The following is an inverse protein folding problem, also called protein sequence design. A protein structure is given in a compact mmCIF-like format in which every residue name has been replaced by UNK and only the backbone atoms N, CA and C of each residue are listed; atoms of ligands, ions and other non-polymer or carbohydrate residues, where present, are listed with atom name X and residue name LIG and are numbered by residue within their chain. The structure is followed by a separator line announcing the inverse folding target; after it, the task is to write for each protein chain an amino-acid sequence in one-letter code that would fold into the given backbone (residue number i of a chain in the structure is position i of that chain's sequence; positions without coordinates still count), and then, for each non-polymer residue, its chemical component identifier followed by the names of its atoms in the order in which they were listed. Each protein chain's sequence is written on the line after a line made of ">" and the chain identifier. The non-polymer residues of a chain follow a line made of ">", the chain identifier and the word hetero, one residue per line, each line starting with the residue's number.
data_IF_823349930955
#
_entry.id   IF_823349930955
#
_cell.length_a   1.000
_cell.length_b   1.000
_cell.length_c   1.000
_cell.angle_alpha   90.00
_cell.angle_beta   90.00
_cell.angle_gamma   90.00
#
_symmetry.space_group_name_H-M   'P 1'
#
loop_
_entity.id
_entity.type
_entity.pdbx_description
1 polymer ?
#
# COMPACT_ATOMS: atom_id res chain seq x y z
N UNK A 1 -20.48 -6.24 -4.74
CA UNK A 1 -20.69 -7.43 -5.01
C UNK A 1 -20.95 -7.92 -4.50
N UNK A 2 -22.08 -8.50 -3.33
CA UNK A 2 -22.24 -9.26 -2.27
C UNK A 2 -22.52 -10.60 -2.36
N UNK A 3 -21.61 -11.72 -1.15
CA UNK A 3 -21.73 -13.17 -1.36
C UNK A 3 -23.62 -13.22 -0.71
N UNK A 4 -24.16 -14.53 -1.00
CA UNK A 4 -25.20 -15.15 -0.32
C UNK A 4 -26.21 -14.67 0.62
N UNK A 5 -24.90 -14.21 1.92
CA UNK A 5 -25.65 -14.01 2.65
C UNK A 5 -25.75 -12.48 2.81
N UNK A 6 -25.21 -11.64 1.85
CA UNK A 6 -25.63 -10.28 2.33
C UNK A 6 -24.47 -9.82 2.58
N UNK A 7 -23.16 -10.36 2.43
CA UNK A 7 -22.15 -9.52 3.01
C UNK A 7 -20.76 -8.95 1.70
N UNK A 8 -20.38 -7.99 2.26
CA UNK A 8 -19.17 -7.71 0.98
C UNK A 8 -18.42 -8.83 1.07
N UNK A 9 -18.14 -9.04 -0.25
CA UNK A 9 -16.74 -9.94 -0.74
C UNK A 9 -15.45 -10.27 -0.15
N UNK A 10 -15.19 -8.61 0.24
CA UNK A 10 -14.22 -8.51 1.23
C UNK A 10 -13.76 -8.96 2.10
N UNK A 11 -15.08 -9.80 3.23
CA UNK A 11 -14.90 -10.59 3.89
C UNK A 11 -14.51 -11.91 3.53
N UNK A 12 -14.56 -12.41 2.39
CA UNK A 12 -14.10 -13.93 1.99
C UNK A 12 -12.75 -14.06 2.68
N UNK A 13 -11.89 -13.49 2.25
CA UNK A 13 -10.17 -13.05 2.56
C UNK A 13 -10.35 -12.33 3.74
N UNK A 14 -11.48 -12.47 5.01
CA UNK A 14 -11.03 -11.80 6.28
C UNK A 14 -9.83 -12.60 6.68
N UNK A 15 -9.32 -13.56 6.85
CA UNK A 15 -8.21 -14.40 7.48
C UNK A 15 -7.08 -14.00 6.56
N UNK A 16 -6.04 -14.57 7.34
CA UNK A 16 -4.59 -14.15 6.54
C UNK A 16 -4.22 -15.32 5.61
N UNK A 17 -4.47 -16.59 5.86
CA UNK A 17 -4.24 -17.89 5.45
C UNK A 17 -5.24 -17.67 3.94
N UNK A 18 -6.09 -17.52 3.76
CA UNK A 18 -7.24 -17.35 2.91
C UNK A 18 -6.65 -16.30 1.91
N UNK A 19 -6.00 -14.86 2.21
CA UNK A 19 -6.20 -13.63 1.60
C UNK A 19 -4.64 -14.34 0.96
N UNK A 20 -3.47 -14.57 1.88
CA UNK A 20 -2.05 -15.24 0.79
C UNK A 20 -2.71 -16.22 -0.01
N UNK A 21 -3.34 -17.50 0.08
CA UNK A 21 -3.70 -18.06 -0.78
C UNK A 21 -4.37 -17.34 -2.14
N UNK A 22 -4.98 -16.34 -2.18
CA UNK A 22 -5.93 -15.82 -3.05
C UNK A 22 -4.41 -14.24 -3.59
N UNK A 23 -3.84 -13.92 -3.32
CA UNK A 23 -2.62 -13.40 -3.64
C UNK A 23 -1.33 -13.88 -4.12
N UNK A 24 -1.49 -15.80 -4.05
CA UNK A 24 -0.67 -16.65 -5.03
C UNK A 24 -1.37 -16.93 -6.15
N UNK A 25 -2.64 -16.88 -5.73
CA UNK A 25 -3.32 -17.76 -7.00
C UNK A 25 -3.20 -16.79 -8.24
N UNK A 26 -2.82 -15.30 -8.22
CA UNK A 26 -2.58 -14.16 -8.84
C UNK A 26 -1.26 -14.10 -9.02
N UNK A 27 -0.26 -14.83 -8.83
CA UNK A 27 1.94 -14.79 -8.37
C UNK A 27 1.59 -16.65 -10.02
N UNK A 28 0.50 -17.05 -10.07
CA UNK A 28 0.18 -18.22 -10.69
C UNK A 28 -0.81 -17.81 -11.57
N UNK A 29 -0.85 -16.45 -12.64
CA UNK A 29 -1.30 -16.21 -13.18
C UNK A 29 -2.80 -15.94 -13.85
N UNK A 30 -3.31 -16.30 -12.52
CA UNK A 30 -5.16 -16.21 -12.48
C UNK A 30 -5.79 -14.55 -11.72
N UNK A 31 -5.83 -13.45 -12.80
CA UNK A 31 -5.47 -12.36 -12.22
C UNK A 31 -7.39 -11.64 -12.38
N UNK A 32 -7.65 -12.48 -13.50
CA UNK A 32 -9.37 -12.47 -13.76
C UNK A 32 -9.68 -13.69 -13.65
N UNK A 33 -11.46 -13.59 -14.65
CA UNK A 33 -11.88 -14.97 -14.44
C UNK A 33 -11.58 -15.85 -15.69
N UNK A 34 -11.17 -14.52 -17.02
CA UNK A 34 -10.96 -15.42 -17.89
C UNK A 34 -9.92 -16.16 -17.99
N UNK A 35 -8.68 -16.15 -17.00
CA UNK A 35 -7.50 -16.94 -16.71
C UNK A 35 -7.94 -18.25 -16.30
N UNK A 36 -8.99 -18.51 -15.52
CA UNK A 36 -9.50 -19.11 -14.88
C UNK A 36 -9.83 -20.37 -16.09
N UNK A 37 -10.56 -19.91 -16.92
CA UNK A 37 -11.22 -20.76 -18.23
C UNK A 37 -10.17 -21.00 -19.15
N UNK A 38 -9.35 -19.93 -19.37
CA UNK A 38 -7.92 -20.28 -20.48
C UNK A 38 -7.29 -21.50 -20.24
N UNK A 39 -6.75 -21.18 -18.73
CA UNK A 39 -5.92 -22.40 -18.32
C UNK A 39 -6.47 -24.03 -18.69
N UNK A 40 -8.01 -24.29 -18.31
CA UNK A 40 -8.81 -25.75 -18.33
C UNK A 40 -9.59 -25.73 -19.74
N UNK A 41 -10.06 -24.52 -20.50
CA UNK A 41 -10.62 -24.74 -21.54
C UNK A 41 -12.31 -24.37 -21.34
N UNK A 42 -12.49 -24.33 -19.67
CA UNK A 42 -14.17 -24.40 -19.14
C UNK A 42 -14.16 -24.06 -17.86
N UNK A 43 -14.99 -23.31 -16.96
CA UNK A 43 -15.06 -23.52 -16.15
C UNK A 43 -14.70 -24.48 -14.83
N UNK A 44 -13.23 -24.56 -14.07
CA UNK A 44 -12.64 -25.76 -13.50
C UNK A 44 -13.61 -26.31 -12.19
N UNK A 45 -13.67 -27.61 -11.99
CA UNK A 45 -14.29 -28.44 -10.95
C UNK A 45 -13.66 -28.05 -9.39
N UNK A 46 -14.65 -27.74 -8.57
CA UNK A 46 -13.87 -27.06 -7.42
C UNK A 46 -12.58 -27.49 -6.77
N UNK A 47 -12.34 -28.95 -6.93
CA UNK A 47 -10.94 -29.77 -6.18
C UNK A 47 -9.97 -29.39 -7.53
N UNK A 48 -10.22 -28.99 -8.96
CA UNK A 48 -8.97 -28.69 -9.54
C UNK A 48 -8.86 -26.91 -9.47
N UNK A 49 -10.03 -26.50 -8.94
CA UNK A 49 -9.55 -24.91 -9.06
C UNK A 49 -8.55 -24.59 -7.69
N UNK A 50 -9.35 -25.52 -6.60
CA UNK A 50 -8.21 -25.38 -5.16
C UNK A 50 -6.84 -26.23 -5.31
N UNK A 51 -6.59 -27.16 -6.16
CA UNK A 51 -5.33 -27.84 -6.78
C UNK A 51 -4.78 -26.20 -7.14
N UNK A 52 -5.15 -25.78 -8.53
CA UNK A 52 -5.08 -24.72 -9.23
C UNK A 52 -4.91 -23.49 -8.51
N UNK A 53 -4.72 -22.98 -8.02
CA UNK A 53 -4.61 -21.91 -6.20
C UNK A 53 -3.50 -22.38 -5.73
N UNK A 54 -3.00 -23.43 -5.44
CA UNK A 54 -2.72 -24.22 -4.47
C UNK A 54 -1.49 -24.52 -4.80
N UNK A 55 -1.12 -24.97 -6.54
CA UNK A 55 0.53 -25.24 -7.11
C UNK A 55 1.30 -23.81 -6.92
N UNK A 56 2.52 -24.36 -6.70
CA UNK A 56 3.28 -23.84 -5.93
C UNK A 56 3.15 -22.60 -4.92
N UNK A 57 2.33 -22.88 -4.18
CA UNK A 57 1.97 -21.97 -3.20
C UNK A 57 2.70 -22.53 -1.75
N UNK A 58 3.39 -21.43 -1.50
CA UNK A 58 4.01 -21.85 -0.18
C UNK A 58 3.04 -21.55 1.45
N UNK A 59 2.04 -20.79 1.48
CA UNK A 59 1.17 -21.06 1.92
C UNK A 59 0.07 -22.46 1.73
N UNK A 60 0.21 -23.05 0.85
CA UNK A 60 -0.59 -24.23 0.87
C UNK A 60 -0.17 -25.32 2.01
N UNK A 61 -0.73 -25.90 3.05
CA UNK A 61 -0.49 -26.60 3.49
C UNK A 61 -0.99 -27.83 3.42
N UNK A 62 -0.31 -29.24 3.59
CA UNK A 62 -0.40 -30.48 3.46
C UNK A 62 -1.09 -31.13 4.63
N UNK A 63 -1.37 -31.94 4.51
CA UNK A 63 -1.82 -33.04 5.93
C UNK A 63 -2.18 -34.06 5.58
N UNK A 64 -2.21 -35.38 6.62
CA UNK A 64 -2.16 -36.28 6.02
C UNK A 64 -3.85 -36.87 6.04
N UNK A 65 -4.46 -37.46 5.26
CA UNK A 65 -5.54 -38.06 5.07
C UNK A 65 -6.09 -38.97 6.41
N UNK A 66 -7.21 -39.21 6.37
CA UNK A 66 -8.25 -40.89 7.27
C UNK A 66 -7.37 -41.85 6.26
N UNK A 67 -6.88 -41.91 5.83
CA UNK A 67 -6.40 -42.74 4.61
C UNK A 67 -5.36 -43.43 4.53
N UNK A 68 -3.92 -42.32 4.83
CA UNK A 68 -2.75 -42.46 5.32
C UNK A 68 -1.90 -41.64 4.10
N UNK A 69 -3.15 -40.90 2.63
CA UNK A 69 -2.93 -40.55 1.91
C UNK A 69 -2.48 -38.81 2.57
N UNK A 70 -1.34 -38.29 1.71
CA UNK A 70 -1.21 -36.86 1.88
C UNK A 70 -1.87 -35.94 0.98
N UNK A 71 -2.61 -35.36 1.35
CA UNK A 71 -3.86 -34.26 0.58
C UNK A 71 -3.37 -32.91 1.05
N UNK A 72 -3.79 -32.10 0.70
CA UNK A 72 -4.10 -30.95 0.46
C UNK A 72 -5.21 -30.13 1.66
N UNK A 73 -4.61 -29.67 2.58
CA UNK A 73 -5.23 -28.85 3.85
C UNK A 73 -6.57 -27.99 3.47
N UNK A 74 -7.59 -27.84 4.14
CA UNK A 74 -8.37 -27.38 4.23
C UNK A 74 -8.12 -25.86 4.20
N UNK A 75 -8.37 -25.08 3.03
CA UNK A 75 -7.89 -23.81 2.62
C UNK A 75 -9.52 -23.05 3.40
N UNK A 76 -9.73 -22.63 4.52
CA UNK A 76 -10.32 -21.67 5.22
C UNK A 76 -11.08 -20.75 3.70
N UNK A 77 -12.82 -20.49 3.99
CA UNK A 77 -13.72 -20.10 2.98
C UNK A 77 -13.28 -20.30 1.80
N UNK A 78 -11.93 -21.54 0.89
CA UNK A 78 -12.26 -21.67 -0.48
C UNK A 78 -13.27 -22.18 -1.33
N UNK A 79 -14.08 -22.63 -0.29
CA UNK A 79 -15.71 -23.27 -1.02
C UNK A 79 -16.46 -21.76 -0.98
N UNK A 80 -16.35 -21.05 -0.31
CA UNK A 80 -17.45 -20.11 -0.73
C UNK A 80 -16.66 -19.07 -1.97
N UNK A 81 -15.31 -19.18 -1.92
CA UNK A 81 -14.70 -18.05 -2.92
C UNK A 81 -15.03 -18.52 -4.00
N UNK A 82 -14.93 -20.21 -4.22
CA UNK A 82 -14.88 -20.51 -5.81
C UNK A 82 -15.93 -20.49 -5.76
N UNK A 83 -17.27 -20.96 -5.18
CA UNK A 83 -19.02 -20.99 -5.42
C UNK A 83 -18.96 -18.84 -5.84
N UNK A 84 -18.23 -18.04 -5.16
CA UNK A 84 -18.40 -16.98 -5.40
C UNK A 84 -18.05 -16.79 -7.08
N UNK A 85 -17.01 -16.97 -7.51
CA UNK A 85 -16.38 -16.59 -8.92
C UNK A 85 -17.07 -17.33 -9.80
N UNK A 86 -17.69 -18.46 -9.27
CA UNK A 86 -18.24 -19.44 -10.20
C UNK A 86 -19.74 -18.72 -10.60
N UNK A 87 -20.44 -17.98 -9.91
CA UNK A 87 -21.64 -17.26 -9.99
C UNK A 87 -21.21 -15.97 -10.93
N UNK A 88 -20.40 -15.31 -10.47
CA UNK A 88 -20.19 -14.23 -11.53
C UNK A 88 -19.81 -14.61 -12.66
N UNK A 89 -18.75 -15.63 -13.17
CA UNK A 89 -18.56 -16.36 -14.35
C UNK A 89 -19.79 -16.54 -14.87
N UNK A 90 -20.69 -17.08 -14.35
CA UNK A 90 -22.45 -17.49 -15.01
C UNK A 90 -22.99 -16.36 -15.17
N UNK A 91 -23.26 -15.47 -14.30
CA UNK A 91 -23.60 -14.26 -14.56
C UNK A 91 -23.16 -13.10 -15.65
N UNK A 92 -21.56 -13.17 -15.93
CA UNK A 92 -21.00 -12.46 -17.11
C UNK A 92 -21.66 -13.31 -18.29
N UNK A 93 -21.44 -14.59 -18.16
CA UNK A 93 -21.73 -15.63 -19.82
C UNK A 93 -23.05 -15.33 -19.82
N UNK A 94 -24.01 -15.15 -18.96
CA UNK A 94 -25.39 -15.29 -19.56
C UNK A 94 -25.97 -13.48 -19.36
N UNK A 95 -24.88 -12.44 -19.21
CA UNK A 95 -25.17 -11.42 -19.47
C UNK A 95 -24.41 -10.91 -20.49
N UNK A 96 -23.60 -11.58 -21.45
CA UNK A 96 -22.50 -11.56 -22.61
C UNK A 96 -22.74 -12.50 -23.50
N UNK A 97 -23.90 -13.56 -23.41
CA UNK A 97 -24.35 -13.93 -24.41
C UNK A 97 -25.12 -13.33 -25.56
N UNK A 98 -25.39 -11.94 -25.38
CA UNK A 98 -26.00 -11.36 -26.80
C UNK A 98 -24.76 -10.40 -27.64
N UNK A 99 -23.51 -10.59 -27.19
CA UNK A 99 -22.63 -9.47 -27.98
C UNK A 99 -22.23 -11.26 -29.20
N UNK A 100 -21.66 -11.36 -30.05
CA UNK A 100 -20.94 -12.61 -30.74
C UNK A 100 -19.66 -11.85 -30.23
N UNK A 101 -18.58 -12.83 -29.43
CA UNK A 101 -17.36 -12.69 -29.68
C UNK A 101 -16.48 -12.76 -31.35
N UNK A 102 -16.16 -11.32 -31.46
CA UNK A 102 -15.97 -11.08 -32.72
C UNK A 102 -15.03 -12.28 -33.57
N UNK A 103 -15.48 -12.83 -34.44
CA UNK A 103 -14.22 -14.33 -34.89
C UNK A 103 -13.36 -13.64 -35.08
N UNK A 104 -12.26 -14.18 -34.37
CA UNK A 104 -10.86 -13.94 -35.33
C UNK A 104 -11.20 -14.32 -36.26
N UNK A 105 -11.05 -14.03 -37.26
CA UNK A 105 -11.25 -14.50 -38.80
C UNK A 105 -10.62 -12.81 -39.85
N UNK A 106 -9.29 -12.40 -39.67
CA UNK A 106 -8.75 -11.58 -40.28
C UNK A 106 -7.37 -11.78 -40.03
N UNK A 107 -6.19 -12.46 -40.82
CA UNK A 107 -5.24 -11.90 -41.04
C UNK A 107 -4.81 -10.42 -40.73
N UNK A 108 -4.29 -9.85 -39.57
CA UNK A 108 -3.45 -8.58 -39.07
C UNK A 108 -3.36 -7.68 -40.57
N UNK A 109 -4.22 -7.02 -41.40
CA UNK A 109 -3.83 -6.91 -42.33
C UNK A 109 -2.18 -5.81 -41.46
N UNK A 110 -1.56 -5.65 -42.47
CA UNK A 110 0.13 -5.73 -42.19
C UNK A 110 -0.24 -4.08 -41.29
N UNK A 111 -0.08 -4.03 -39.79
CA UNK A 111 -0.05 -3.01 -38.90
C UNK A 111 0.64 -1.74 -39.70
N UNK A 112 0.16 -0.38 -40.10
CA UNK A 112 1.12 0.62 -40.71
C UNK A 112 2.38 0.84 -39.79
N UNK A 113 2.65 0.76 -38.62
CA UNK A 113 3.24 0.18 -37.68
C UNK A 113 4.48 -0.78 -37.68
N UNK A 114 5.63 -0.91 -38.46
CA UNK A 114 6.45 -1.43 -38.29
C UNK A 114 8.08 -1.14 -37.57
N UNK A 115 8.81 -2.15 -36.56
CA UNK A 115 10.09 -1.93 -35.93
C UNK A 115 11.07 -3.02 -36.54
N UNK A 116 12.30 -2.79 -36.36
CA UNK A 116 12.71 -3.77 -36.36
C UNK A 116 13.10 -4.20 -34.83
N UNK A 117 12.41 -5.33 -34.78
CA UNK A 117 13.05 -6.23 -33.35
C UNK A 117 14.05 -7.29 -33.25
N UNK A 118 15.21 -7.45 -32.93
CA UNK A 118 16.39 -8.30 -33.21
C UNK A 118 16.26 -8.74 -34.45
N UNK A 119 16.33 -7.65 -35.42
CA UNK A 119 16.67 -7.61 -36.97
C UNK A 119 15.40 -7.95 -37.60
N UNK A 120 14.20 -8.69 -36.97
CA UNK A 120 13.12 -9.04 -37.98
C UNK A 120 12.16 -7.40 -38.08
N UNK A 121 11.39 -7.35 -38.88
CA UNK A 121 10.47 -6.46 -39.16
C UNK A 121 9.01 -6.83 -38.52
N UNK A 122 8.92 -6.18 -37.20
CA UNK A 122 7.98 -6.45 -36.23
C UNK A 122 6.44 -6.02 -35.71
N UNK A 123 5.39 -6.37 -36.48
CA UNK A 123 4.31 -5.31 -36.08
C UNK A 123 3.64 -4.66 -34.69
N UNK A 124 3.58 -3.78 -34.59
CA UNK A 124 3.12 -2.87 -33.28
C UNK A 124 2.63 -3.77 -32.16
N UNK A 125 1.52 -4.53 -32.73
CA UNK A 125 0.91 -5.24 -31.80
C UNK A 125 2.11 -6.80 -31.13
N UNK A 126 3.09 -6.91 -31.39
CA UNK A 126 4.28 -7.67 -31.27
C UNK A 126 5.60 -7.22 -30.53
N UNK A 127 5.35 -5.97 -30.65
CA UNK A 127 6.58 -5.00 -30.07
C UNK A 127 6.92 -5.42 -28.39
N UNK A 128 8.24 -5.49 -27.96
CA UNK A 128 8.63 -5.88 -26.46
C UNK A 128 7.94 -4.94 -25.99
N UNK A 129 7.57 -4.63 -24.73
CA UNK A 129 7.04 -3.71 -23.51
C UNK A 129 8.46 -2.60 -23.89
N UNK A 130 9.57 -3.21 -24.12
CA UNK A 130 10.74 -2.20 -23.84
C UNK A 130 10.72 -0.69 -25.13
N UNK A 131 10.66 -1.45 -26.46
CA UNK A 131 10.47 -0.45 -27.40
C UNK A 131 9.29 0.44 -27.31
N UNK A 132 7.81 -0.03 -26.76
CA UNK A 132 6.56 0.46 -26.86
C UNK A 132 7.29 1.77 -25.48
N UNK A 133 7.49 1.71 -24.57
CA UNK A 133 8.45 2.58 -23.51
C UNK A 133 9.24 3.89 -24.25
N UNK A 134 10.26 2.90 -25.37
CA UNK A 134 11.23 4.12 -25.76
C UNK A 134 10.17 5.30 -26.26
N UNK A 135 9.82 4.39 -27.42
CA UNK A 135 8.63 5.17 -28.16
C UNK A 135 7.98 6.38 -27.72
N UNK A 136 7.01 5.75 -26.79
CA UNK A 136 6.40 6.72 -25.82
C UNK A 136 7.19 7.67 -25.01
N UNK A 137 8.18 7.92 -24.91
CA UNK A 137 9.18 8.57 -24.42
C UNK A 137 9.68 9.80 -24.91
N UNK A 138 8.52 10.66 -24.77
CA UNK A 138 8.16 12.06 -24.82
C UNK A 138 9.13 13.26 -24.12
N UNK A 139 9.34 12.58 -23.01
CA UNK A 139 10.23 13.49 -21.92
C UNK A 139 11.49 13.99 -22.66
N UNK A 140 11.97 15.10 -22.64
CA UNK A 140 13.18 16.32 -22.81
C UNK A 140 14.30 15.43 -22.05
N UNK A 141 15.46 15.11 -22.53
CA UNK A 141 16.25 14.34 -21.61
C UNK A 141 17.09 15.89 -21.19
N UNK A 142 16.48 16.19 -19.94
CA UNK A 142 17.11 17.05 -19.29
C UNK A 142 18.00 16.23 -17.86
N UNK A 143 19.00 16.48 -17.68
CA UNK A 143 20.24 16.12 -17.28
C UNK A 143 19.99 16.63 -16.08
N UNK A 144 18.69 16.53 -15.17
CA UNK A 144 18.77 16.86 -13.89
C UNK A 144 18.75 15.47 -12.82
N UNK A 145 19.29 16.44 -11.75
CA UNK A 145 19.82 15.57 -10.99
C UNK A 145 18.26 14.58 -10.36
N UNK A 146 18.81 13.40 -10.49
CA UNK A 146 17.99 13.32 -9.84
C UNK A 146 17.36 13.42 -7.88
N UNK A 147 16.20 13.38 -8.09
CA UNK A 147 15.06 13.49 -6.55
C UNK A 147 15.82 13.36 -5.62
N UNK A 148 16.14 11.95 -5.72
CA UNK A 148 16.84 11.38 -4.39
C UNK A 148 18.46 11.48 -3.91
N UNK A 149 19.08 12.15 -5.16
CA UNK A 149 20.58 12.42 -4.97
C UNK A 149 20.60 13.62 -3.78
N UNK A 150 21.76 13.44 -3.18
CA UNK A 150 22.23 14.17 -1.85
C UNK A 150 23.59 13.81 -2.06
N UNK A 151 24.64 14.39 -0.70
CA UNK A 151 25.82 14.98 -0.82
C UNK A 151 26.40 13.46 -0.98
N UNK A 152 25.58 12.37 0.13
CA UNK A 152 26.13 11.23 0.05
C UNK A 152 25.11 10.06 -0.79
N UNK A 153 24.92 10.39 -1.78
CA UNK A 153 24.28 9.48 -3.19
C UNK A 153 24.44 10.76 -4.65
N UNK A 154 25.32 10.04 -4.46
CA UNK A 154 26.02 10.81 -5.76
C UNK A 154 26.14 9.88 -7.31
N UNK A 155 25.86 8.80 -6.96
CA UNK A 155 26.35 7.47 -8.43
C UNK A 155 24.69 7.34 -8.41
N UNK A 156 24.54 6.78 -9.39
CA UNK A 156 22.85 6.10 -10.09
C UNK A 156 22.73 4.96 -9.67
N UNK A 157 24.12 4.29 -8.78
CA UNK A 157 24.07 3.00 -8.10
C UNK A 157 23.26 2.90 -6.65
N UNK A 158 24.05 4.03 -6.16
CA UNK A 158 23.74 4.51 -4.74
C UNK A 158 22.63 5.34 -4.68
N UNK A 159 21.78 5.77 -5.37
CA UNK A 159 20.03 5.80 -5.89
C UNK A 159 19.44 4.60 -5.79
N UNK A 160 19.65 3.77 -6.67
CA UNK A 160 19.23 2.22 -7.00
C UNK A 160 19.08 1.61 -5.62
N UNK A 161 19.91 1.17 -4.81
CA UNK A 161 20.43 0.87 -3.40
C UNK A 161 19.16 1.83 -2.27
N UNK A 162 19.45 2.95 -2.75
CA UNK A 162 18.54 3.84 -1.83
C UNK A 162 16.74 3.42 -2.36
N UNK A 163 16.28 3.47 -3.49
CA UNK A 163 15.84 3.73 -4.02
C UNK A 163 14.28 1.82 -3.87
N UNK A 164 15.56 0.79 -3.65
CA UNK A 164 15.50 -0.77 -3.27
C UNK A 164 14.81 -0.43 -1.53
N UNK A 165 15.59 0.59 -0.97
CA UNK A 165 15.26 0.70 0.60
C UNK A 165 13.64 0.92 0.74
N UNK A 166 13.89 2.10 0.06
CA UNK A 166 12.56 3.20 -0.20
C UNK A 166 10.90 2.03 -0.27
N UNK A 167 11.62 1.78 -1.65
CA UNK A 167 10.56 1.00 -1.85
C UNK A 167 9.75 -0.54 -1.14
N UNK A 168 11.20 -1.15 -0.38
CA UNK A 168 10.77 -2.25 0.75
C UNK A 168 10.12 -1.49 2.08
N UNK A 169 10.30 -0.57 2.35
CA UNK A 169 9.74 0.85 3.39
C UNK A 169 8.27 0.49 2.87
N UNK A 170 7.87 0.85 2.07
CA UNK A 170 6.69 1.45 1.28
C UNK A 170 5.47 0.46 1.31
N UNK A 171 6.33 -0.17 0.97
CA UNK A 171 5.37 -1.48 0.87
C UNK A 171 4.62 -2.02 1.93
N UNK A 172 5.24 -1.71 2.93
CA UNK A 172 4.75 -2.33 4.42
C UNK A 172 3.44 -1.33 4.99
N UNK A 173 3.57 -0.11 4.37
CA UNK A 173 2.37 0.76 4.59
C UNK A 173 1.16 0.08 3.86
N UNK A 174 -0.40 0.49 4.44
CA UNK A 174 -1.22 0.98 3.14
C UNK A 174 -0.71 1.53 1.91
N UNK A 175 -1.07 1.37 0.49
CA UNK A 175 -0.53 1.48 -0.60
C UNK A 175 -0.73 3.02 -0.78
N UNK A 176 -1.98 3.69 -0.21
CA UNK A 176 -2.34 5.24 -0.07
C UNK A 176 -1.65 6.05 0.76
N UNK A 177 -0.80 5.51 1.88
CA UNK A 177 -0.05 5.95 2.66
C UNK A 177 1.26 6.28 2.35
N UNK A 178 1.67 4.87 1.71
CA UNK A 178 3.10 4.65 0.87
C UNK A 178 2.90 5.49 -0.27
N UNK A 179 1.87 5.72 -1.00
CA UNK A 179 1.90 6.27 -2.47
C UNK A 179 2.16 7.87 -1.87
N UNK A 180 1.37 8.75 -0.76
CA UNK A 180 1.72 10.09 -0.38
C UNK A 180 2.90 10.21 -0.21
N UNK A 181 3.75 9.20 0.46
CA UNK A 181 5.29 9.30 1.18
C UNK A 181 6.18 9.13 -0.17
N UNK A 182 5.92 8.45 -1.02
CA UNK A 182 6.55 8.26 -3.01
C UNK A 182 6.75 9.63 -3.32
N UNK A 183 5.32 10.29 -2.95
CA UNK A 183 5.37 11.55 -4.06
C UNK A 183 5.61 12.59 -3.28
N UNK A 184 5.91 12.75 -2.04
CA UNK A 184 6.60 13.96 -0.82
C UNK A 184 8.28 13.69 -1.41
N UNK A 185 8.61 12.41 -0.96
CA UNK A 185 10.41 11.79 -1.60
C UNK A 185 10.85 12.44 -2.90
N UNK A 186 9.57 11.99 -4.06
CA UNK A 186 9.89 12.72 -5.17
C UNK A 186 9.68 14.19 -5.65
N UNK A 187 9.43 14.91 -4.83
CA UNK A 187 8.72 16.02 -5.00
C UNK A 187 7.30 16.05 -5.68
N UNK A 188 6.84 15.60 -5.83
CA UNK A 188 5.55 15.58 -6.85
C UNK A 188 3.97 15.87 -5.86
N UNK A 189 4.16 16.53 -4.65
CA UNK A 189 3.15 16.67 -3.93
C UNK A 189 2.82 18.65 -4.57
N UNK A 190 1.47 18.48 -5.21
CA UNK A 190 1.31 20.14 -5.53
C UNK A 190 1.00 20.77 -4.51
N UNK A 191 2.09 20.90 -3.72
CA UNK A 191 1.78 22.27 -3.02
C UNK A 191 2.02 23.55 -3.58
N UNK A 192 1.82 24.94 -2.52
CA UNK A 192 1.37 26.05 -3.33
C UNK A 192 2.63 26.63 -3.87
N UNK A 193 3.27 26.65 -3.62
CA UNK A 193 4.96 27.45 -4.12
C UNK A 193 5.29 26.94 -5.60
N UNK A 194 4.48 25.74 -6.26
CA UNK A 194 4.78 25.34 -7.55
C UNK A 194 4.02 25.94 -8.56
N UNK A 195 2.95 27.20 -7.84
CA UNK A 195 2.16 27.68 -8.36
C UNK A 195 2.78 29.48 -8.53
N UNK A 196 4.38 29.37 -8.14
CA UNK A 196 5.20 30.48 -8.10
C UNK A 196 4.76 31.33 -9.77
N UNK A 197 4.57 30.87 -11.12
CA UNK A 197 4.03 31.40 -12.07
C UNK A 197 2.74 32.10 -12.11
N UNK A 198 1.78 31.91 -10.87
CA UNK A 198 0.91 32.75 -10.69
C UNK A 198 0.76 33.94 -9.54
N UNK A 199 1.58 33.87 -9.48
CA UNK A 199 2.20 35.08 -7.63
C UNK A 199 2.06 36.52 -8.51
N UNK A 200 2.56 36.64 -9.65
CA UNK A 200 2.11 37.63 -10.40
C UNK A 200 0.69 38.53 -10.34
N UNK A 201 -0.30 37.77 -10.66
CA UNK A 201 -1.79 37.78 -10.85
C UNK A 201 -2.51 37.84 -9.32
N UNK A 202 -1.90 36.70 -8.76
CA UNK A 202 -2.79 36.72 -7.63
C UNK A 202 -1.43 35.82 -6.14
N UNK A 203 -0.90 36.95 -5.52
CA UNK A 203 0.00 36.91 -4.36
C UNK A 203 -0.08 35.70 -3.44
N UNK A 204 -1.52 35.43 -3.05
CA UNK A 204 -1.67 34.76 -1.81
C UNK A 204 -1.74 33.41 -2.85
N UNK A 205 -1.69 32.79 -4.02
CA UNK A 205 -1.54 31.58 -4.59
C UNK A 205 -0.44 30.51 -4.20
N UNK A 206 0.69 31.20 -3.87
CA UNK A 206 2.07 30.23 -3.13
C UNK A 206 1.37 30.22 -1.59
N UNK A 207 0.66 30.85 -1.26
CA UNK A 207 0.80 30.38 0.45
C UNK A 207 0.02 29.69 0.79
N UNK A 208 0.31 29.36 2.40
CA UNK A 208 -0.13 27.90 2.90
C UNK A 208 -2.05 27.84 2.80
N UNK A 209 -2.14 26.61 2.70
CA UNK A 209 -3.55 26.50 2.57
C UNK A 209 -4.05 26.36 4.10
N UNK A 210 -3.84 26.70 5.27
CA UNK A 210 -4.25 26.59 6.40
C UNK A 210 -4.28 28.71 6.64
N UNK A 211 -3.32 29.45 5.48
CA UNK A 211 -3.81 31.23 6.07
C UNK A 211 -2.73 31.70 7.09
N UNK A 212 -1.62 30.84 7.10
CA UNK A 212 -0.75 31.11 8.48
C UNK A 212 0.58 32.13 7.76
N UNK A 213 0.18 32.86 6.52
CA UNK A 213 1.13 33.70 5.90
C UNK A 213 2.43 33.42 5.11
N UNK A 214 2.92 31.72 5.39
CA UNK A 214 3.73 31.30 5.06
C UNK A 214 3.80 30.98 3.40
N UNK A 215 5.10 30.78 2.59
CA UNK A 215 4.93 30.15 1.20
C UNK A 215 4.64 28.53 1.56
N UNK A 216 4.32 28.01 0.79
CA UNK A 216 3.85 26.61 0.87
C UNK A 216 4.39 25.76 0.58
N UNK A 217 5.96 24.90 0.70
CA UNK A 217 6.42 24.47 0.82
C UNK A 217 5.81 23.29 0.98
N UNK A 218 6.89 21.89 0.36
CA UNK A 218 6.59 20.54 1.39
C UNK A 218 6.54 20.39 2.28
N UNK A 219 8.04 20.61 2.97
CA UNK A 219 8.77 21.08 4.52
C UNK A 219 7.39 21.84 5.21
N UNK A 220 6.89 22.96 4.91
CA UNK A 220 5.83 23.89 5.19
C UNK A 220 4.53 23.05 5.63
N UNK A 221 4.04 22.64 4.57
CA UNK A 221 2.49 21.79 4.16
C UNK A 221 2.39 20.78 5.13
N UNK A 222 3.34 19.67 4.87
CA UNK A 222 4.01 18.65 6.23
C UNK A 222 4.24 18.77 7.46
N UNK A 223 5.20 19.75 7.90
CA UNK A 223 5.85 19.81 9.20
C UNK A 223 5.84 21.08 9.81
N UNK A 224 6.14 22.17 9.33
CA UNK A 224 6.53 23.58 10.00
C UNK A 224 5.28 24.36 10.23
N UNK A 225 4.36 24.00 8.83
CA UNK A 225 2.81 25.05 9.37
C UNK A 225 2.92 24.96 10.80
N UNK A 226 2.38 26.10 11.58
CA UNK A 226 1.99 26.17 13.21
C UNK A 226 0.62 25.46 12.96
N UNK A 227 -0.17 25.07 12.08
CA UNK A 227 -1.73 23.73 12.47
C UNK A 227 -0.82 22.75 12.37
N UNK A 228 -0.03 22.15 11.78
CA UNK A 228 0.43 21.10 11.57
C UNK A 228 1.71 20.38 12.33
N UNK A 229 2.60 21.56 12.92
CA UNK A 229 3.76 21.29 13.71
C UNK A 229 3.66 20.50 14.91
N UNK A 230 1.61 21.01 15.98
CA UNK A 230 1.53 20.65 17.39
C UNK A 230 1.22 19.05 16.89
N UNK A 231 0.74 18.63 15.82
CA UNK A 231 0.81 16.76 15.81
C UNK A 231 2.45 16.17 15.64
N UNK A 232 2.85 16.68 15.38
CA UNK A 232 4.49 15.90 15.24
C UNK A 232 5.06 16.31 16.91
N UNK A 233 4.70 17.61 17.23
CA UNK A 233 5.41 17.09 18.94
C UNK A 233 4.59 16.07 19.25
N UNK A 234 3.50 15.84 19.46
CA UNK A 234 2.62 15.05 20.06
C UNK A 234 3.46 13.95 19.58
N UNK A 235 3.31 13.45 18.65
CA UNK A 235 4.35 12.04 18.06
C UNK A 235 6.10 12.35 18.82
N UNK A 236 6.36 12.98 18.77
CA UNK A 236 8.26 13.21 18.99
C UNK A 236 7.76 12.73 20.54
N UNK A 237 6.97 13.60 21.36
CA UNK A 237 6.83 13.44 22.81
C UNK A 237 6.28 12.03 23.08
N UNK A 238 5.15 11.39 22.51
CA UNK A 238 4.64 10.26 22.42
C UNK A 238 6.15 8.74 22.39
N UNK A 239 7.00 9.28 21.42
CA UNK A 239 8.20 8.24 21.22
C UNK A 239 9.38 8.53 22.05
N UNK A 240 9.63 9.54 22.68
CA UNK A 240 10.45 9.89 23.47
C UNK A 240 11.29 8.55 24.09
N UNK A 241 10.62 7.93 24.41
CA UNK A 241 10.89 6.13 25.18
C UNK A 241 12.26 5.52 24.16
N UNK A 242 11.68 5.76 22.71
CA UNK A 242 12.64 5.20 22.00
C UNK A 242 13.70 6.10 21.32
N UNK A 243 13.88 7.38 21.91
CA UNK A 243 14.61 8.37 21.17
C UNK A 243 14.42 8.43 19.18
N UNK A 244 13.01 8.36 18.75
CA UNK A 244 13.10 8.11 17.27
C UNK A 244 12.84 9.38 16.90
N UNK A 245 13.15 10.21 16.08
CA UNK A 245 12.84 11.27 15.42
C UNK A 245 11.48 11.28 14.18
N UNK A 246 10.91 12.34 14.70
CA UNK A 246 10.28 12.94 12.98
C UNK A 246 10.48 14.73 12.53
N UNK A 247 11.48 14.60 12.48
CA UNK A 247 12.13 15.88 11.86
C UNK A 247 12.49 15.41 10.15
N UNK A 248 12.50 16.47 9.43
CA UNK A 248 12.03 16.77 7.85
C UNK A 248 13.14 15.45 7.31
N UNK A 249 14.55 15.40 7.98
CA UNK A 249 15.25 14.51 7.47
C UNK A 249 15.17 13.30 7.82
N UNK A 250 14.73 13.15 8.88
CA UNK A 250 14.00 11.97 9.15
C UNK A 250 12.91 11.33 7.90
N UNK A 251 11.94 12.14 8.09
CA UNK A 251 10.64 11.84 6.74
C UNK A 251 11.33 11.35 5.80
N UNK A 252 12.38 12.32 5.06
CA UNK A 252 13.06 12.14 3.76
C UNK A 252 13.95 11.69 3.29
N UNK A 253 14.80 11.70 4.66
CA UNK A 253 15.64 10.76 4.32
C UNK A 253 15.90 9.37 5.22
N UNK A 254 15.58 7.99 4.34
CA UNK A 254 15.53 7.05 4.71
C UNK A 254 16.46 5.68 4.93
N UNK A 255 17.87 6.46 5.19
CA UNK A 255 18.31 5.90 5.08
C UNK A 255 18.74 4.92 6.32
N UNK A 256 18.64 6.10 7.61
CA UNK A 256 18.55 5.24 8.95
C UNK A 256 17.89 5.46 10.04
N UNK A 257 17.27 5.35 10.66
CA UNK A 257 16.63 5.30 11.84
C UNK A 257 17.32 5.67 13.16
N UNK A 258 17.46 6.81 14.22
CA UNK A 258 18.88 6.79 15.12
C UNK A 258 17.40 5.75 15.77
N UNK A 259 18.37 4.81 16.87
CA UNK A 259 17.43 3.93 17.82
C UNK A 259 18.24 3.85 19.19
N UNK A 260 17.94 3.48 20.00
CA UNK A 260 18.43 3.94 21.59
C UNK A 260 18.74 2.55 21.95
N UNK A 261 19.37 2.57 22.85
CA UNK A 261 19.44 0.81 23.58
C UNK A 261 18.67 0.35 23.75
N UNK A 262 17.40 0.90 24.44
CA UNK A 262 16.06 0.86 24.55
C UNK A 262 15.34 -0.14 23.46
N UNK A 263 15.70 0.61 22.41
CA UNK A 263 15.12 0.17 20.81
C UNK A 263 16.13 -1.18 20.51
N UNK A 264 17.15 -1.34 21.06
CA UNK A 264 18.35 -2.59 20.76
C UNK A 264 17.70 -3.81 20.22
N UNK A 265 16.75 -4.11 20.94
CA UNK A 265 16.40 -5.62 21.38
C UNK A 265 15.46 -5.65 20.01
N UNK A 266 14.72 -4.61 20.13
CA UNK A 266 13.08 -4.25 19.52
C UNK A 266 13.37 -3.44 18.10
N UNK A 267 14.86 -3.28 17.73
CA UNK A 267 14.77 -2.25 16.62
C UNK A 267 14.13 -2.53 15.61
N UNK A 268 13.79 -3.82 14.78
CA UNK A 268 12.71 -3.83 13.70
C UNK A 268 11.57 -3.66 13.95
N UNK A 269 11.07 -3.44 15.24
CA UNK A 269 9.65 -3.78 15.26
C UNK A 269 9.57 -2.00 15.69
N UNK A 270 10.15 -1.37 16.28
CA UNK A 270 10.43 -0.08 16.70
C UNK A 270 10.55 0.77 15.36
N UNK A 271 10.90 0.29 14.66
CA UNK A 271 11.29 0.80 13.01
C UNK A 271 9.79 0.91 12.05
N UNK A 272 9.82 -0.26 12.27
CA UNK A 272 8.34 -0.54 11.22
C UNK A 272 6.97 0.18 11.84
N UNK A 273 7.13 0.53 13.42
CA UNK A 273 5.97 0.87 14.09
C UNK A 273 5.53 2.20 13.84
N UNK A 274 7.00 2.88 13.63
CA UNK A 274 7.76 4.35 13.49
C UNK A 274 7.35 4.43 12.49
N UNK A 275 7.48 3.34 11.14
CA UNK A 275 7.23 4.03 9.42
C UNK A 275 5.59 3.55 9.29
N UNK A 276 4.80 3.14 9.87
CA UNK A 276 3.41 2.77 10.05
C UNK A 276 2.63 4.57 10.71
N UNK A 277 3.42 4.74 11.49
CA UNK A 277 2.92 6.18 12.14
C UNK A 277 3.07 7.30 11.08
N UNK A 278 4.41 7.54 10.99
CA UNK A 278 4.91 8.38 9.75
C UNK A 278 4.07 8.01 8.24
N UNK A 279 4.05 7.30 7.70
CA UNK A 279 3.12 6.93 6.49
C UNK A 279 1.78 7.27 7.09
N UNK A 280 1.47 7.35 7.91
CA UNK A 280 -0.06 7.40 8.34
C UNK A 280 -0.43 8.68 8.43
N UNK A 281 0.37 9.55 9.43
CA UNK A 281 0.15 11.08 9.16
C UNK A 281 0.58 11.56 8.45
N UNK A 282 1.87 11.49 7.98
CA UNK A 282 1.81 12.23 6.22
C UNK A 282 0.71 12.03 5.34
N UNK A 283 0.23 11.33 5.49
CA UNK A 283 -1.23 10.66 4.39
C UNK A 283 -2.37 11.69 5.22
N UNK A 284 -2.55 11.66 6.25
CA UNK A 284 -3.76 12.40 7.20
C UNK A 284 -3.43 14.11 7.17
N UNK A 285 -2.15 14.47 7.20
CA UNK A 285 -2.09 15.94 7.01
C UNK A 285 -2.14 16.01 5.56
N UNK A 286 -1.56 15.71 4.13
CA UNK A 286 -1.76 15.57 2.85
C UNK A 286 -3.42 15.37 2.57
N UNK A 287 -4.63 14.71 3.59
CA UNK A 287 -5.77 14.72 2.89
C UNK A 287 -6.44 15.88 3.43
N UNK A 288 -6.42 16.26 5.08
CA UNK A 288 -6.68 17.67 5.52
C UNK A 288 -6.37 18.39 4.75
N UNK A 289 -5.52 18.89 4.48
CA UNK A 289 -4.72 19.75 3.64
C UNK A 289 -5.44 20.14 2.33
N UNK A 290 -5.39 18.98 1.31
CA UNK A 290 -6.43 18.88 0.75
C UNK A 290 -7.95 19.13 0.17
N UNK A 291 -8.54 18.77 1.45
CA UNK A 291 -10.09 18.97 2.08
C UNK A 291 -9.64 20.22 2.12
N UNK A 292 -9.23 21.19 2.88
CA UNK A 292 -8.89 22.65 3.14
C UNK A 292 -8.89 23.52 1.94
N UNK A 293 -8.08 23.09 0.75
CA UNK A 293 -7.36 23.69 -0.09
C UNK A 293 -8.75 23.80 -1.04
N UNK A 294 -9.64 22.19 -1.38
CA UNK A 294 -10.11 22.48 -2.93
C UNK A 294 -11.36 21.95 -2.37
N UNK A 295 -11.63 21.44 -1.07
CA UNK A 295 -13.10 21.33 -0.51
C UNK A 295 -13.60 22.29 0.48
N UNK A 296 -13.23 23.18 0.32
CA UNK A 296 -13.74 24.19 1.78
C UNK A 296 -13.50 24.01 2.98
N UNK A 297 -13.03 23.18 3.05
CA UNK A 297 -13.18 22.34 4.63
C UNK A 297 -12.84 23.25 5.80
N UNK A 298 -13.34 23.10 6.82
CA UNK A 298 -12.14 23.99 8.31
C UNK A 298 -11.74 23.40 8.49
N UNK A 299 -10.49 23.48 9.00
CA UNK A 299 -9.30 23.36 9.90
C UNK A 299 -9.76 22.27 11.04
N UNK A 300 -10.15 20.94 11.42
CA UNK A 300 -10.44 20.27 12.77
C UNK A 300 -9.27 20.67 13.30
N UNK A 301 -10.11 20.73 14.96
CA UNK A 301 -9.57 21.11 15.78
C UNK A 301 -8.48 20.13 16.61
N UNK A 302 -7.01 20.83 17.09
CA UNK A 302 -5.63 19.75 17.34
C UNK A 302 -6.39 18.58 18.04
N UNK A 303 -7.48 18.45 19.32
CA UNK A 303 -7.70 17.02 19.82
C UNK A 303 -8.27 16.54 18.73
N UNK A 304 -8.81 16.81 17.78
CA UNK A 304 -9.27 15.99 16.60
C UNK A 304 -8.51 15.83 15.85
N UNK A 305 -7.18 16.58 15.01
CA UNK A 305 -5.77 15.69 14.67
C UNK A 305 -5.51 14.70 15.45
N UNK A 306 -5.09 14.92 16.84
CA UNK A 306 -4.39 14.03 17.37
C UNK A 306 -5.17 12.46 17.44
N UNK A 307 -6.60 12.60 17.72
CA UNK A 307 -7.59 11.62 17.74
C UNK A 307 -7.72 10.60 16.46
N UNK A 308 -7.36 11.64 15.19
CA UNK A 308 -7.26 10.72 13.64
C UNK A 308 -6.12 10.10 13.73
N UNK A 309 -4.82 11.03 13.91
CA UNK A 309 -3.68 10.37 13.79
C UNK A 309 -3.45 9.15 14.39
N UNK A 310 -4.22 9.05 15.67
CA UNK A 310 -3.93 7.97 16.46
C UNK A 310 -4.89 6.86 15.72
N UNK A 311 -5.91 6.72 15.37
CA UNK A 311 -6.62 5.98 14.71
C UNK A 311 -6.11 5.35 13.40
N UNK A 312 -5.50 6.42 12.79
CA UNK A 312 -5.10 6.21 11.45
C UNK A 312 -4.11 4.85 11.83
N UNK A 313 -2.75 5.34 12.40
CA UNK A 313 -1.68 4.58 12.97
C UNK A 313 -2.53 3.52 13.39
N UNK A 314 -2.94 3.30 14.41
CA UNK A 314 -3.72 1.87 15.09
C UNK A 314 -4.42 0.85 13.56
N UNK A 315 -5.27 1.43 12.93
CA UNK A 315 -5.35 0.87 11.75
C UNK A 315 -4.45 0.57 10.73
N UNK A 316 -3.36 1.09 10.93
CA UNK A 316 -2.25 0.78 9.75
C UNK A 316 -1.81 -0.40 10.77
N UNK A 317 -1.18 -0.36 12.05
CA UNK A 317 -0.79 -1.58 12.67
C UNK A 317 -1.75 -2.21 12.67
N UNK A 318 -2.94 -2.67 12.96
CA UNK A 318 -3.44 -3.57 13.12
C UNK A 318 -3.70 -3.99 11.77
N UNK A 319 -4.30 -3.64 10.78
CA UNK A 319 -3.92 -4.36 8.92
C UNK A 319 -2.37 -4.77 8.89
N UNK A 320 -1.18 -4.32 9.50
CA UNK A 320 0.05 -4.75 9.96
C UNK A 320 -0.09 -6.42 9.88
N UNK A 321 -0.22 -6.11 11.46
CA UNK A 321 -0.45 -7.33 12.53
C UNK A 321 -1.30 -8.49 11.64
N UNK A 322 -2.47 -8.36 11.41
CA UNK A 322 -3.08 -9.27 10.69
C UNK A 322 -2.62 -9.82 9.70
N UNK A 323 -1.80 -9.39 9.30
CA UNK A 323 -1.12 -9.99 7.85
C UNK A 323 0.24 -10.79 8.19
N UNK A 324 0.69 -10.81 9.36
CA UNK A 324 1.87 -11.61 10.09
C UNK A 324 1.09 -12.85 10.81
N UNK A 325 1.85 -13.89 10.59
CA UNK A 325 1.65 -15.29 11.24
C UNK A 325 1.71 -14.78 12.47
N UNK A 326 1.20 -15.44 13.31
CA UNK A 326 0.62 -15.90 14.76
C UNK A 326 2.34 -15.79 15.44
N UNK A 327 3.36 -16.61 14.61
CA UNK A 327 4.47 -17.10 15.30
C UNK A 327 5.74 -15.95 14.75
N UNK A 328 4.91 -15.15 14.43
CA UNK A 328 5.99 -14.46 13.79
C UNK A 328 7.00 -13.77 15.09
N UNK A 329 8.40 -13.56 15.20
CA UNK A 329 9.20 -12.75 16.07
C UNK A 329 8.79 -11.39 15.92
N UNK A 330 8.71 -10.99 14.55
CA UNK A 330 8.51 -9.42 14.93
C UNK A 330 7.39 -8.88 15.00
N UNK A 331 6.10 -9.79 15.06
CA UNK A 331 4.61 -9.50 15.02
C UNK A 331 5.12 -9.58 17.42
N UNK A 332 5.27 -10.64 17.73
CA UNK A 332 5.66 -10.38 18.86
C UNK A 332 6.18 -9.13 19.85
N UNK A 333 7.70 -9.14 19.03
CA UNK A 333 8.31 -7.80 19.40
C UNK A 333 7.51 -6.44 19.01
N UNK A 334 6.50 -5.76 17.80
CA UNK A 334 5.71 -5.13 17.60
C UNK A 334 4.51 -4.57 18.37
N UNK A 335 4.45 -6.13 19.24
CA UNK A 335 3.25 -5.61 20.62
C UNK A 335 3.71 -5.52 21.62
N UNK A 336 5.11 -5.92 21.90
CA UNK A 336 6.02 -5.58 23.30
C UNK A 336 5.56 -3.90 23.08
N UNK A 337 6.68 -3.89 22.21
CA UNK A 337 6.64 -2.06 21.90
C UNK A 337 5.60 -1.29 21.83
N UNK A 338 4.34 -1.67 21.46
CA UNK A 338 3.27 -1.06 21.62
C UNK A 338 2.45 -1.18 23.41
N UNK A 339 2.71 -1.96 23.82
CA UNK A 339 2.63 -1.98 25.24
C UNK A 339 3.33 -0.96 25.93
N UNK A 340 4.95 -0.66 25.43
CA UNK A 340 5.67 0.31 26.00
C UNK A 340 4.94 1.60 26.02
N UNK A 341 4.46 1.74 24.41
CA UNK A 341 3.96 2.96 24.02
C UNK A 341 2.26 3.68 24.39
N UNK A 342 1.14 2.31 24.70
CA UNK A 342 0.07 2.49 25.51
C UNK A 342 0.52 3.30 27.03
N UNK A 343 1.59 3.37 27.92
CA UNK A 343 1.88 3.73 29.11
C UNK A 343 2.54 5.34 28.77
N UNK A 344 2.60 5.80 27.02
CA UNK A 344 3.10 7.18 27.38
C UNK A 344 2.31 7.89 27.65
N UNK A 345 1.96 9.23 28.28
CA UNK A 345 1.60 10.43 28.33
C UNK A 345 0.63 10.58 27.76
N UNK A 346 1.04 10.90 26.38
CA UNK A 346 0.56 11.41 25.14
C UNK A 346 -0.49 10.20 24.83
N UNK A 347 -0.22 9.29 25.39
CA UNK A 347 -0.64 7.85 24.07
C UNK A 347 -1.98 7.21 25.05
N UNK A 348 -1.83 7.31 26.78
CA UNK A 348 -2.69 7.00 27.25
C UNK A 348 -3.88 7.10 27.63
N UNK A 349 -4.16 8.74 27.02
CA UNK A 349 -5.90 9.03 27.10
C UNK A 349 -6.30 8.41 26.00
N UNK A 350 -5.91 8.30 24.76
CA UNK A 350 -6.59 7.79 23.11
C UNK A 350 -6.31 6.10 23.43
N UNK A 351 -5.68 5.70 23.88
CA UNK A 351 -5.72 4.62 24.26
C UNK A 351 -7.25 3.97 25.35
N UNK A 352 -7.05 4.79 26.34
CA UNK A 352 -8.60 4.59 27.28
C UNK A 352 -9.74 4.89 26.56
N UNK A 353 -9.62 6.06 25.46
CA UNK A 353 -10.96 6.39 24.87
C UNK A 353 -11.36 4.90 23.82
N UNK A 354 -10.22 4.75 23.22
CA UNK A 354 -10.35 3.52 22.10
C UNK A 354 -10.01 2.40 21.77
N UNK A 355 -10.19 1.73 23.27
CA UNK A 355 -9.81 0.34 23.92
C UNK A 355 -10.06 -0.51 22.64
N UNK A 356 -10.87 -0.59 21.92
CA UNK A 356 -11.27 -1.92 20.45
C UNK A 356 -10.22 -1.58 20.03
N UNK A 357 -9.39 -0.74 19.55
CA UNK A 357 -8.21 -0.28 18.15
C UNK A 357 -6.75 -1.10 18.78
N UNK A 358 -6.94 -1.87 19.87
CA UNK A 358 -5.81 -3.08 19.88
C UNK A 358 -6.98 -4.56 20.71
N UNK A 359 -8.18 -4.66 20.04
CA UNK A 359 -8.64 -6.05 20.30
C UNK A 359 -8.43 -6.65 19.15
N UNK A 360 -7.01 -6.92 18.76
CA UNK A 360 -6.35 -8.39 17.62
C UNK A 360 -7.75 -9.50 17.72
N UNK A 361 -9.13 -9.46 17.48
CA UNK A 361 -9.44 -10.67 17.89
C UNK A 361 -8.79 -11.97 17.28
N UNK A 362 -8.39 -12.84 17.94
CA UNK A 362 -8.46 -13.95 17.59
C UNK A 362 -9.67 -14.55 17.45
N UNK A 363 -10.23 -14.58 16.53
CA UNK A 363 -11.87 -15.13 16.32
C UNK A 363 -11.70 -16.25 16.34
N UNK A 364 -11.69 -17.29 17.86
CA UNK A 364 -11.42 -17.88 18.17
C UNK A 364 -12.34 -18.99 17.44
N UNK A 365 -11.99 -20.61 17.02
CA UNK A 365 -12.99 -21.15 16.87
C UNK A 365 -13.99 -21.37 17.41
N UNK A 366 -15.53 -21.23 17.24
CA UNK A 366 -16.75 -21.53 17.46
C UNK A 366 -17.55 -22.20 16.37
N UNK A 367 -17.35 -23.86 16.72
CA UNK A 367 -18.60 -23.71 15.73
C UNK A 367 -18.10 -25.35 14.47
#
# INVERSE_FOLDING_TARGET
>A
MLSTDNHCAGRLAKFPETRRWCLHGAANGIRCLGDVVARTGRWPSKPDFIRMMSHANPAARVELGPTGTMQLAPVARANSIYHHLRRLHDSITVTHRGLPEATHATPPSAHRYSAMVKKRPTPFQLWPKGLIRDLARHAPVQDVAHPMATSTRTSTEDIHRYMHRVRRILRRLPPVHGDVWLRLLYHMLPVNCRFAYLQATNPSTVCCAYNCGAVETDHHALRTCPVVQPLWHLHTSAWGVYVVSFEWITLTRLDNLPSNARAHNDKPAVQLLWQLLAGATLHLIWTLHNAVQYDNRSVPPPVTWAELSFLHWLASVSRWLRLQPPDCPLRASALSVLNVLRWQRACRPLWAKYPSCFRLMATSVTG
#
